data_IF_529941453614
#
_entry.id   IF_529941453614
#
_cell.length_a   1.000
_cell.length_b   1.000
_cell.length_c   1.000
_cell.angle_alpha   90.00
_cell.angle_beta   90.00
_cell.angle_gamma   90.00
#
_symmetry.space_group_name_H-M   'P 1'
#
loop_
_entity.id
_entity.type
_entity.pdbx_description
1 polymer ?
#
# COMPACT_ATOMS: atom_id res chain seq x y z
N UNK A 1 -14.76 6.68 3.85
CA UNK A 1 -14.22 4.98 3.67
C UNK A 1 -14.96 4.20 4.18
N UNK A 2 -16.34 3.79 3.92
CA UNK A 2 -17.13 2.71 4.04
C UNK A 2 -17.37 2.10 2.80
N UNK A 3 -16.95 2.43 1.74
CA UNK A 3 -16.96 1.76 0.28
C UNK A 3 -15.78 0.89 -0.31
N UNK A 4 -14.72 1.23 0.34
CA UNK A 4 -13.45 0.68 0.03
C UNK A 4 -12.93 -0.44 0.72
N UNK A 5 -13.41 -1.03 1.83
CA UNK A 5 -13.17 -2.26 2.09
C UNK A 5 -13.99 -3.56 0.94
N UNK A 6 -15.25 -3.19 1.25
CA UNK A 6 -15.91 -4.29 -0.16
C UNK A 6 -14.75 -4.59 -1.14
N UNK A 7 -14.34 -3.55 -1.86
CA UNK A 7 -13.80 -3.60 -3.14
C UNK A 7 -12.65 -4.10 -3.00
N UNK A 8 -11.70 -4.21 -2.00
CA UNK A 8 -10.78 -4.40 -1.49
C UNK A 8 -10.73 -6.32 -1.07
N UNK A 9 -11.96 -6.24 -0.50
CA UNK A 9 -12.01 -8.26 -0.38
C UNK A 9 -12.16 -8.61 -1.69
N UNK A 10 -13.14 -8.13 -2.42
CA UNK A 10 -13.46 -8.98 -3.88
C UNK A 10 -12.09 -9.11 -5.17
N UNK A 11 -11.60 -7.46 -4.50
CA UNK A 11 -10.07 -7.72 -5.48
C UNK A 11 -9.35 -8.82 -5.24
N UNK A 12 -8.93 -8.68 -3.35
CA UNK A 12 -8.02 -9.74 -2.81
C UNK A 12 -8.29 -11.55 -3.07
N UNK A 13 -10.04 -11.97 -2.98
CA UNK A 13 -10.33 -13.10 -3.26
C UNK A 13 -10.04 -13.32 -5.04
N UNK A 14 -10.56 -12.25 -5.82
CA UNK A 14 -10.18 -12.54 -6.90
C UNK A 14 -8.71 -12.82 -7.76
N UNK A 15 -7.87 -11.69 -6.88
CA UNK A 15 -6.25 -12.16 -7.28
C UNK A 15 -6.01 -14.01 -6.57
N UNK A 16 -6.17 -13.68 -5.65
CA UNK A 16 -6.05 -15.03 -5.00
C UNK A 16 -6.32 -16.70 -5.32
N UNK A 17 -7.93 -16.31 -6.02
CA UNK A 17 -8.40 -17.37 -6.66
C UNK A 17 -7.32 -17.83 -8.08
N UNK A 18 -6.28 -16.90 -8.45
CA UNK A 18 -5.54 -17.20 -9.74
C UNK A 18 -4.05 -17.39 -9.38
N UNK A 19 -3.78 -16.70 -8.32
CA UNK A 19 -2.31 -16.74 -7.77
C UNK A 19 -2.13 -16.26 -6.20
N UNK A 20 -2.49 -18.29 -6.17
CA UNK A 20 -2.34 -17.98 -4.64
C UNK A 20 -0.89 -17.78 -4.09
N UNK A 21 -0.92 -17.00 -2.68
CA UNK A 21 0.04 -16.42 -1.72
C UNK A 21 0.00 -17.48 -0.65
N UNK A 22 1.14 -17.97 -0.21
CA UNK A 22 1.22 -18.31 1.28
C UNK A 22 1.24 -17.48 2.22
N UNK A 23 0.85 -18.23 3.59
CA UNK A 23 0.60 -17.53 4.55
C UNK A 23 2.14 -16.54 4.91
N UNK A 24 2.99 -16.61 4.85
CA UNK A 24 4.16 -15.44 4.73
C UNK A 24 3.91 -14.40 4.04
N UNK A 25 3.98 -14.54 2.41
CA UNK A 25 3.94 -13.77 1.78
C UNK A 25 2.64 -12.82 1.82
N UNK A 26 1.34 -13.49 2.50
CA UNK A 26 0.17 -12.53 2.83
C UNK A 26 0.58 -10.91 4.10
N UNK A 27 1.73 -12.10 5.27
CA UNK A 27 1.73 -11.91 6.03
C UNK A 27 2.61 -10.40 5.88
N UNK A 28 3.46 -10.56 4.80
CA UNK A 28 4.51 -9.30 4.26
C UNK A 28 3.62 -8.14 3.28
N UNK A 29 2.52 -8.30 3.78
CA UNK A 29 1.37 -7.27 2.96
C UNK A 29 1.75 -5.97 3.12
N UNK A 30 1.74 -5.51 4.88
CA UNK A 30 1.63 -4.41 5.06
C UNK A 30 3.27 -3.64 5.20
N UNK A 31 4.25 -4.82 4.71
CA UNK A 31 5.34 -3.60 4.48
C UNK A 31 5.44 -3.84 3.53
N UNK A 32 5.17 -4.12 2.21
CA UNK A 32 5.27 -4.30 0.50
C UNK A 32 4.42 -3.37 0.44
N UNK A 33 3.20 -2.56 1.46
CA UNK A 33 2.41 -1.20 0.94
C UNK A 33 3.41 0.08 1.33
N UNK A 34 4.06 -0.19 2.49
CA UNK A 34 5.07 1.12 3.39
C UNK A 34 6.13 1.17 2.09
N UNK A 35 6.92 -0.43 1.54
CA UNK A 35 8.03 0.13 0.61
C UNK A 35 7.47 0.93 -0.76
N UNK A 36 6.31 -0.10 -1.20
CA UNK A 36 5.72 0.50 -2.68
C UNK A 36 5.66 1.85 -2.49
N UNK A 37 5.17 2.80 -1.16
CA UNK A 37 4.58 4.08 -0.97
C UNK A 37 5.69 4.96 -1.24
N UNK A 38 7.31 4.50 -0.37
CA UNK A 38 8.03 5.17 -0.24
C UNK A 38 8.80 4.97 -1.59
N UNK A 39 9.08 3.51 -2.67
CA UNK A 39 9.67 4.12 -3.45
C UNK A 39 8.82 4.88 -4.79
N UNK A 40 7.86 4.96 -4.54
CA UNK A 40 7.07 5.69 -5.35
C UNK A 40 7.11 8.07 -4.53
N UNK A 41 7.02 7.63 -3.02
CA UNK A 41 7.57 8.90 -3.30
C UNK A 41 9.30 9.22 -3.70
N UNK A 42 10.23 8.20 -3.27
CA UNK A 42 11.83 8.60 -3.84
C UNK A 42 11.54 8.97 -5.57
N UNK A 43 11.09 7.90 -6.06
CA UNK A 43 10.96 8.21 -7.78
C UNK A 43 11.04 9.02 -7.57
N UNK A 44 9.73 9.83 -7.66
CA UNK A 44 9.00 11.17 -7.75
C UNK A 44 10.21 12.20 -7.45
N UNK A 45 10.43 12.42 -6.23
CA UNK A 45 11.38 12.73 -5.43
C UNK A 45 12.96 12.83 -6.80
N UNK A 46 13.06 12.59 -6.86
CA UNK A 46 13.99 12.02 -8.22
C UNK A 46 13.91 12.75 -9.77
N UNK A 47 12.72 12.27 -9.95
CA UNK A 47 11.82 13.16 -10.80
C UNK A 47 12.08 14.56 -10.67
N UNK A 48 11.89 15.39 -9.85
CA UNK A 48 11.33 16.39 -9.39
C UNK A 48 12.78 17.09 -9.48
N UNK A 49 14.04 16.70 -8.78
CA UNK A 49 15.41 17.58 -8.96
C UNK A 49 15.68 17.63 -10.53
N UNK A 50 15.26 16.68 -11.13
CA UNK A 50 15.54 16.47 -12.54
C UNK A 50 14.96 17.50 -13.73
N UNK A 51 13.71 18.25 -12.88
CA UNK A 51 12.60 19.16 -13.33
C UNK A 51 11.61 18.44 -14.43
N UNK A 52 11.81 17.14 -13.60
CA UNK A 52 10.40 15.91 -14.85
C UNK A 52 9.19 16.09 -14.02
N UNK A 53 9.18 16.23 -12.36
CA UNK A 53 7.84 16.69 -12.00
C UNK A 53 7.57 17.66 -11.06
N UNK A 54 6.71 18.28 -10.60
CA UNK A 54 6.15 19.45 -9.69
C UNK A 54 6.65 18.92 -8.13
N UNK A 55 6.74 20.23 -7.49
CA UNK A 55 7.22 19.76 -5.88
C UNK A 55 5.82 19.59 -5.39
N UNK A 56 4.52 19.57 -5.67
CA UNK A 56 3.36 18.92 -5.18
C UNK A 56 3.60 17.83 -5.54
N UNK A 57 3.78 17.44 -6.74
CA UNK A 57 4.02 16.22 -6.53
C UNK A 57 4.32 15.04 -5.87
N UNK A 58 5.25 15.22 -5.11
CA UNK A 58 6.38 15.00 -3.93
C UNK A 58 5.64 15.02 -2.62
N UNK A 59 5.11 16.54 -2.60
CA UNK A 59 4.19 16.36 -1.28
C UNK A 59 2.89 15.65 -1.26
N UNK A 60 2.39 15.79 -2.57
CA UNK A 60 1.32 14.31 -2.36
C UNK A 60 1.82 12.84 -2.32
N UNK A 61 2.94 12.76 -2.63
CA UNK A 61 3.35 11.58 -2.31
C UNK A 61 3.97 11.14 -1.16
N UNK A 62 4.38 12.06 -0.83
CA UNK A 62 4.91 12.02 0.95
C UNK A 62 3.98 12.15 1.95
N UNK A 63 3.01 12.75 2.01
CA UNK A 63 1.51 12.65 2.04
C UNK A 63 0.58 11.66 2.31
N UNK A 64 1.02 10.63 1.31
CA UNK A 64 0.02 9.84 0.67
C UNK A 64 1.15 8.89 1.64
N UNK A 65 1.75 8.35 1.73
CA UNK A 65 3.21 7.66 2.62
C UNK A 65 3.00 7.65 3.75
N UNK A 66 2.96 8.67 4.57
CA UNK A 66 2.57 9.29 5.91
C UNK A 66 1.27 8.85 6.58
N UNK A 67 -0.40 8.89 5.33
CA UNK A 67 -1.22 8.57 5.33
C UNK A 67 -1.46 6.98 5.32
N UNK A 68 -0.38 6.01 4.75
CA UNK A 68 -0.55 4.37 4.80
C UNK A 68 0.05 3.94 5.63
N UNK A 69 1.08 4.77 6.68
CA UNK A 69 1.95 4.63 7.76
C UNK A 69 1.39 4.67 8.88
N UNK A 70 0.38 5.70 8.65
CA UNK A 70 -0.27 5.77 10.32
C UNK A 70 -1.36 4.79 10.24
N UNK A 71 -1.97 4.55 9.04
CA UNK A 71 -3.11 3.88 8.77
C UNK A 71 -2.41 2.26 9.25
N UNK A 72 -1.49 1.63 8.83
CA UNK A 72 -0.92 0.56 9.32
C UNK A 72 -0.29 0.32 10.65
N UNK A 73 0.33 1.97 10.92
CA UNK A 73 0.24 1.12 12.51
C UNK A 73 -1.13 1.19 13.37
N UNK A 74 -2.08 1.76 13.34
CA UNK A 74 -3.29 1.20 13.70
C UNK A 74 -3.87 -0.19 13.32
N UNK A 75 -4.18 -0.62 11.91
CA UNK A 75 -4.77 -1.19 11.35
C UNK A 75 -3.91 -2.13 10.98
N UNK A 76 -2.80 -2.80 10.73
CA UNK A 76 -1.77 -3.51 10.18
C UNK A 76 -2.27 -4.94 10.76
N UNK A 77 -2.32 -4.76 11.92
CA UNK A 77 -2.07 -6.45 12.68
C UNK A 77 -3.76 -7.09 12.12
N UNK A 78 -4.63 -6.29 11.93
CA UNK A 78 -5.98 -6.90 11.64
C UNK A 78 -6.32 -7.23 10.27
N UNK A 79 -5.31 -6.38 9.25
CA UNK A 79 -5.30 -6.59 7.76
C UNK A 79 -4.75 -7.36 7.57
N UNK A 80 -3.36 -8.11 8.33
CA UNK A 80 -2.75 -9.20 8.12
C UNK A 80 -3.43 -10.60 8.41
N UNK A 81 -4.57 -10.83 9.71
CA UNK A 81 -5.39 -11.22 10.11
C UNK A 81 -6.78 -11.86 8.84
N UNK A 82 -7.22 -10.43 8.74
CA UNK A 82 -8.21 -10.73 7.45
C UNK A 82 -7.69 -11.50 6.33
N UNK A 83 -6.18 -10.97 5.50
CA UNK A 83 -5.88 -11.57 4.20
C UNK A 83 -5.09 -12.91 4.85
N UNK A 84 -4.98 -13.81 6.09
CA UNK A 84 -4.10 -14.79 6.16
C UNK A 84 -5.85 -15.76 6.43
N UNK A 85 -6.99 -15.11 6.53
CA UNK A 85 -8.02 -15.82 6.35
C UNK A 85 -8.80 -15.86 5.31
N UNK A 86 -8.35 -15.57 4.28
CA UNK A 86 -8.78 -15.45 3.00
C UNK A 86 -8.56 -16.77 1.81
#
# INVERSE_FOLDING_TARGET
MPDDAADADVLCRAYLSRVPLSTPERAAFPDLLRLRALESLVWRAGRWRQGQARLDEVRDRLAGARRIDRWLDKHGPTLVGDLIAL
#
